data_IF_720857416869
#
_entry.id   IF_720857416869
#
_cell.length_a   1.000
_cell.length_b   1.000
_cell.length_c   1.000
_cell.angle_alpha   90.00
_cell.angle_beta   90.00
_cell.angle_gamma   90.00
#
_symmetry.space_group_name_H-M   'P 1'
#
loop_
_entity.id
_entity.type
_entity.pdbx_description
1 polymer ?
#
# COMPACT_ATOMS: atom_id res chain seq x y z
N UNK A 1 -9.82 7.06 -17.25
CA UNK A 1 -11.04 7.04 -16.21
C UNK A 1 -11.44 8.51 -15.69
N UNK A 2 -12.38 9.07 -15.75
CA UNK A 2 -12.82 10.37 -15.62
C UNK A 2 -11.88 10.71 -13.75
N UNK A 3 -11.83 12.24 -13.48
CA UNK A 3 -11.21 12.15 -12.27
C UNK A 3 -12.29 12.56 -11.36
N UNK A 4 -12.49 12.29 -10.56
CA UNK A 4 -13.37 12.35 -9.03
C UNK A 4 -12.65 12.86 -8.16
N UNK A 5 -13.17 13.77 -7.55
CA UNK A 5 -13.27 14.57 -6.04
C UNK A 5 -11.22 14.84 -5.97
N UNK A 6 -10.63 14.67 -6.89
CA UNK A 6 -9.35 15.57 -7.66
C UNK A 6 -8.81 14.19 -7.96
N UNK A 7 -8.87 12.78 -8.04
CA UNK A 7 -8.46 11.64 -7.79
C UNK A 7 -8.33 10.75 -9.55
N UNK A 8 -6.85 10.89 -9.71
CA UNK A 8 -7.23 10.10 -11.33
C UNK A 8 -7.97 8.70 -11.39
N UNK A 9 -8.08 7.67 -12.40
CA UNK A 9 -8.92 6.40 -12.38
C UNK A 9 -7.38 5.57 -11.70
N UNK A 10 -6.56 5.36 -11.92
CA UNK A 10 -5.67 4.85 -11.31
C UNK A 10 -5.23 5.21 -9.65
N UNK A 11 -5.35 6.18 -9.21
CA UNK A 11 -5.04 6.97 -8.16
C UNK A 11 -6.32 6.25 -7.20
N UNK A 12 -7.34 6.29 -7.61
CA UNK A 12 -8.90 5.58 -6.95
C UNK A 12 -9.19 4.04 -6.87
N UNK A 13 -7.86 3.27 -7.78
CA UNK A 13 -7.44 1.90 -7.51
C UNK A 13 -6.79 1.57 -6.43
N UNK A 14 -5.90 2.65 -6.12
CA UNK A 14 -4.72 2.57 -5.32
C UNK A 14 -5.13 2.93 -3.49
N UNK A 15 -6.05 3.56 -3.98
CA UNK A 15 -6.88 4.47 -2.82
C UNK A 15 -7.99 2.91 -2.42
N UNK A 16 -8.37 2.37 -3.45
CA UNK A 16 -9.30 1.69 -3.32
C UNK A 16 -8.66 0.24 -3.07
N UNK A 17 -7.50 -0.20 -3.38
CA UNK A 17 -6.39 -1.21 -2.21
C UNK A 17 -6.37 -0.80 -0.92
N UNK A 18 -5.85 0.51 -0.50
CA UNK A 18 -5.32 0.78 0.50
C UNK A 18 -6.71 0.85 1.66
N UNK A 19 -7.20 0.98 1.29
CA UNK A 19 -9.33 0.94 1.76
C UNK A 19 -9.69 -0.43 2.72
N UNK A 20 -9.20 -1.37 1.70
CA UNK A 20 -9.68 -2.44 2.37
C UNK A 20 -8.52 -3.01 3.55
N UNK A 21 -7.37 -2.72 3.52
CA UNK A 21 -6.10 -3.12 4.59
C UNK A 21 -6.60 -2.32 5.54
N UNK A 22 -7.77 -1.15 5.43
CA UNK A 22 -7.68 -0.91 6.82
C UNK A 22 -7.91 -1.33 8.25
N UNK A 23 -7.10 -1.73 8.89
CA UNK A 23 -7.09 -2.56 10.31
C UNK A 23 -6.34 -2.42 10.76
N UNK A 24 -6.16 -2.48 12.66
CA UNK A 24 -5.56 -2.47 13.89
C UNK A 24 -5.84 -3.37 14.58
N UNK A 25 -4.86 -3.98 15.09
CA UNK A 25 -4.82 -4.78 16.35
C UNK A 25 -3.77 -4.13 17.44
N UNK A 26 -4.31 -4.91 18.55
CA UNK A 26 -3.30 -4.67 19.72
C UNK A 26 -2.38 -5.43 19.52
N UNK A 27 -1.63 -4.69 20.08
CA UNK A 27 0.04 -5.02 20.36
C UNK A 27 0.22 -6.62 20.37
N UNK A 28 -0.51 -7.28 21.80
CA UNK A 28 -0.63 -8.83 22.30
C UNK A 28 -0.84 -9.32 20.42
N UNK A 29 -2.19 -8.63 19.78
CA UNK A 29 -2.66 -9.64 19.01
C UNK A 29 -1.73 -9.68 17.46
N UNK A 30 -1.51 -8.07 17.37
CA UNK A 30 0.09 -8.11 16.48
C UNK A 30 0.73 -9.41 16.52
N UNK A 31 1.83 -9.39 17.72
CA UNK A 31 2.66 -9.83 17.71
C UNK A 31 2.36 -11.68 17.84
N UNK A 32 0.79 -11.95 18.53
CA UNK A 32 0.44 -13.44 18.04
C UNK A 32 0.09 -13.43 16.82
N UNK A 33 -0.42 -12.83 15.73
CA UNK A 33 -0.48 -13.04 14.63
C UNK A 33 0.63 -12.99 13.79
N UNK A 34 1.91 -12.10 14.27
CA UNK A 34 3.10 -12.69 13.42
C UNK A 34 4.00 -14.23 13.05
N UNK A 35 3.54 -14.55 14.67
CA UNK A 35 3.80 -16.16 14.66
C UNK A 35 3.25 -17.08 13.69
N UNK A 36 1.78 -16.61 13.68
CA UNK A 36 0.66 -17.67 12.96
C UNK A 36 -0.08 -17.85 11.99
N UNK A 37 -0.05 -16.05 11.82
CA UNK A 37 -0.96 -16.17 10.66
C UNK A 37 0.20 -16.14 9.24
N UNK A 38 -0.31 -16.38 8.47
CA UNK A 38 0.05 -16.64 6.98
C UNK A 38 0.17 -15.44 6.37
N UNK A 39 -0.66 -14.09 6.41
CA UNK A 39 -0.76 -13.16 5.72
C UNK A 39 0.43 -12.32 6.26
N UNK A 40 0.82 -11.62 5.64
CA UNK A 40 1.21 -10.11 6.14
C UNK A 40 0.92 -8.95 6.64
N UNK A 41 1.36 -8.44 7.92
CA UNK A 41 0.41 -7.23 8.62
C UNK A 41 -0.43 -6.25 7.76
N UNK A 42 -1.49 -5.94 7.31
CA UNK A 42 -2.32 -5.01 6.66
C UNK A 42 -1.41 -4.04 5.98
N UNK A 43 -0.75 -2.94 7.03
CA UNK A 43 -0.21 -2.06 6.32
C UNK A 43 0.97 -2.69 5.40
N UNK A 44 1.83 -3.89 5.73
CA UNK A 44 2.34 -4.11 4.28
C UNK A 44 1.92 -5.01 3.32
N UNK A 45 0.62 -5.23 3.54
CA UNK A 45 0.38 -5.75 2.80
C UNK A 45 -0.44 -4.63 1.54
N UNK A 46 -0.59 -3.69 1.92
CA UNK A 46 -0.79 -2.14 1.57
C UNK A 46 0.39 -1.92 0.64
N UNK A 47 1.61 -1.38 1.72
CA UNK A 47 2.86 -0.45 0.99
C UNK A 47 4.20 -1.55 0.56
N UNK A 48 3.82 -2.86 0.98
CA UNK A 48 5.22 -3.78 0.25
C UNK A 48 4.75 -4.27 -1.05
N UNK A 49 3.18 -4.38 -1.55
CA UNK A 49 3.03 -4.51 -2.75
C UNK A 49 3.17 -3.54 -3.84
N UNK A 50 2.66 -2.20 -3.62
CA UNK A 50 2.15 -0.78 -4.52
C UNK A 50 3.60 -0.96 -5.10
N UNK A 51 4.72 -1.07 -3.90
CA UNK A 51 6.03 -0.37 -4.57
C UNK A 51 7.28 -1.42 -5.41
N UNK A 52 6.54 -2.13 -5.50
CA UNK A 52 7.09 -3.00 -6.94
C UNK A 52 5.89 -3.09 -8.10
N UNK A 53 5.58 -1.80 -8.29
CA UNK A 53 4.14 -1.82 -9.36
C UNK A 53 5.13 -0.24 -9.75
N UNK A 54 4.75 0.09 -11.09
CA UNK A 54 5.69 1.02 -12.04
C UNK A 54 4.81 1.89 -11.57
N UNK A 55 3.10 1.64 -12.25
CA UNK A 55 1.92 2.59 -11.96
C UNK A 55 2.13 3.02 -10.70
N UNK A 56 2.46 2.74 -9.41
CA UNK A 56 2.12 3.17 -8.48
C UNK A 56 3.37 4.63 -8.65
N UNK A 57 4.63 4.46 -8.84
CA UNK A 57 5.20 5.58 -9.40
C UNK A 57 4.51 6.64 -9.97
N UNK A 58 3.89 6.25 -11.37
CA UNK A 58 3.28 7.31 -12.51
C UNK A 58 2.43 7.62 -11.47
N UNK A 59 1.41 6.99 -11.30
CA UNK A 59 0.23 7.83 -10.93
C UNK A 59 0.19 8.41 -9.24
N UNK A 60 1.66 8.80 -8.39
CA UNK A 60 1.79 9.39 -6.87
C UNK A 60 3.10 10.48 -7.28
N UNK A 61 4.05 9.64 -8.14
CA UNK A 61 4.70 11.07 -8.54
C UNK A 61 6.15 10.53 -7.83
N UNK A 62 6.23 9.39 -7.59
CA UNK A 62 7.58 9.02 -6.43
C UNK A 62 8.87 8.78 -6.76
N UNK A 63 9.58 9.43 -5.91
CA UNK A 63 10.94 9.83 -6.51
C UNK A 63 11.47 9.24 -5.31
N UNK A 64 13.07 9.23 -5.41
CA UNK A 64 13.91 8.36 -4.93
C UNK A 64 13.97 8.92 -2.83
N UNK A 65 13.72 10.11 -3.05
CA UNK A 65 13.26 10.61 -1.77
C UNK A 65 12.23 10.31 -1.08
N UNK A 66 11.59 9.35 -1.46
CA UNK A 66 9.82 9.41 -0.79
C UNK A 66 10.11 7.45 0.10
N UNK A 67 9.82 7.59 1.29
CA UNK A 67 10.17 6.52 1.86
C UNK A 67 9.71 4.94 1.27
N UNK A 68 8.63 5.49 0.21
CA UNK A 68 8.18 4.06 -0.61
C UNK A 68 8.88 3.63 -1.76
N UNK A 69 10.26 4.39 -2.04
CA UNK A 69 10.87 4.34 -3.29
C UNK A 69 11.57 2.79 -3.05
N UNK A 70 11.84 2.38 -4.23
CA UNK A 70 12.44 0.56 -4.11
C UNK A 70 13.56 1.23 -5.66
N UNK A 71 14.49 0.96 -5.76
CA UNK A 71 15.58 0.89 -6.51
C UNK A 71 15.23 -0.60 -7.78
N UNK A 72 14.81 -0.29 -9.16
CA UNK A 72 14.76 -0.74 -10.04
C UNK A 72 15.63 -2.11 -10.22
N UNK A 73 15.48 -3.55 -10.14
CA UNK A 73 16.32 -4.86 -10.47
C UNK A 73 17.16 -4.65 -11.92
#
# INVERSE_FOLDING_TARGET
APVIDGLTGEQRVFYGWAQVWRTKSREAEAIRRLAVDPHSPPEFRCNGVIRNMDEFYDAFGVGQDDELYLEPE
#
